data_IF_929502838360
#
_entry.id   IF_929502838360
#
_cell.length_a   1.000
_cell.length_b   1.000
_cell.length_c   1.000
_cell.angle_alpha   90.00
_cell.angle_beta   90.00
_cell.angle_gamma   90.00
#
_symmetry.space_group_name_H-M   'P 1'
#
loop_
_entity.id
_entity.type
_entity.pdbx_description
1 polymer ?
#
# COMPACT_ATOMS: atom_id res chain seq x y z
N UNK A 1 -2.36 9.16 -3.42
CA UNK A 1 -1.46 7.95 -3.87
C UNK A 1 0.21 7.90 -3.34
N UNK A 2 -0.01 7.31 -2.45
CA UNK A 2 1.64 6.51 -2.10
C UNK A 2 2.12 6.13 -2.19
N UNK A 3 3.72 5.41 -2.68
CA UNK A 3 3.61 3.89 -3.08
C UNK A 3 5.47 4.35 -3.81
N UNK A 4 6.00 3.32 -4.19
CA UNK A 4 7.30 3.62 -4.29
C UNK A 4 7.91 2.96 -5.44
N UNK A 5 8.52 2.83 -6.52
CA UNK A 5 9.35 1.94 -6.99
C UNK A 5 11.03 1.68 -7.16
N UNK A 6 11.29 3.17 -6.42
CA UNK A 6 12.25 3.19 -6.07
C UNK A 6 13.09 3.74 -4.65
N UNK A 7 12.49 3.72 -3.80
CA UNK A 7 12.63 4.04 -2.55
C UNK A 7 12.78 2.86 -1.18
N UNK A 8 14.35 3.27 -0.88
CA UNK A 8 14.86 1.92 -0.28
C UNK A 8 14.58 1.98 1.48
N UNK A 9 13.67 3.47 2.20
CA UNK A 9 13.30 3.63 3.18
C UNK A 9 12.11 3.03 3.83
N UNK A 10 11.93 3.16 4.91
CA UNK A 10 10.28 2.97 5.34
C UNK A 10 9.82 3.79 4.63
N UNK A 11 8.59 4.03 4.60
CA UNK A 11 7.39 4.98 4.60
C UNK A 11 6.76 4.85 5.40
N UNK A 12 6.33 6.44 6.03
CA UNK A 12 5.61 6.39 6.88
C UNK A 12 4.15 6.36 6.65
N UNK A 13 3.17 5.48 6.77
CA UNK A 13 1.81 5.41 6.22
C UNK A 13 1.10 6.49 7.17
N UNK A 14 1.07 6.32 8.69
CA UNK A 14 0.68 7.53 9.44
C UNK A 14 0.90 8.78 9.05
N UNK A 15 2.05 8.91 8.63
CA UNK A 15 1.74 10.72 8.38
C UNK A 15 0.89 10.89 7.04
N UNK A 16 1.07 9.82 5.76
CA UNK A 16 0.14 10.07 5.04
C UNK A 16 -1.23 9.69 5.12
N UNK A 17 -1.55 9.10 6.27
CA UNK A 17 -3.52 9.13 6.51
C UNK A 17 -3.34 10.39 7.25
N UNK A 18 -2.49 10.88 8.31
CA UNK A 18 -3.29 12.39 8.41
C UNK A 18 -3.31 13.64 7.57
N UNK A 19 -2.59 13.25 6.40
CA UNK A 19 -2.53 14.51 5.52
C UNK A 19 -3.74 14.09 4.75
N UNK A 20 -4.13 12.78 4.28
CA UNK A 20 -5.02 12.53 3.58
C UNK A 20 -6.19 13.01 4.40
N UNK A 21 -6.36 12.37 5.55
CA UNK A 21 -7.62 12.79 6.24
C UNK A 21 -7.96 14.48 6.83
N UNK A 22 -6.83 15.26 6.10
CA UNK A 22 -6.65 16.61 6.74
C UNK A 22 -7.40 17.62 5.66
N UNK A 23 -7.20 16.77 4.52
CA UNK A 23 -7.95 16.99 3.21
C UNK A 23 -9.11 16.16 2.98
N UNK A 24 -9.22 15.42 2.92
CA UNK A 24 -10.82 14.59 3.50
C UNK A 24 -10.67 13.44 2.19
N UNK A 25 -9.14 12.86 1.85
CA UNK A 25 -9.03 12.43 0.57
C UNK A 25 -8.94 11.68 0.84
N UNK A 26 -9.57 10.48 -0.19
CA UNK A 26 -8.72 8.80 -0.11
C UNK A 26 -7.15 8.51 0.12
N UNK A 27 -7.31 7.57 0.50
CA UNK A 27 -5.46 7.14 0.62
C UNK A 27 -5.58 5.98 0.06
N UNK A 28 -4.95 6.17 -1.11
CA UNK A 28 -4.59 4.82 -2.31
C UNK A 28 -3.17 4.62 -1.95
N UNK A 29 -2.58 3.35 -1.72
CA UNK A 29 -1.37 2.94 -1.82
C UNK A 29 -0.96 1.85 -2.74
N UNK A 30 -0.09 2.22 -3.38
CA UNK A 30 0.83 1.14 -4.49
C UNK A 30 1.79 0.40 -3.50
N UNK A 31 1.82 -0.80 -3.36
CA UNK A 31 2.54 -1.95 -2.34
C UNK A 31 3.24 -2.95 -3.53
N UNK A 32 3.22 -2.44 -4.70
CA UNK A 32 3.94 -3.64 -6.15
C UNK A 32 5.49 -4.19 -5.61
N UNK A 33 5.94 -3.32 -5.49
CA UNK A 33 7.88 -3.95 -5.11
C UNK A 33 7.98 -4.02 -3.84
N UNK A 34 7.05 -3.97 -2.41
CA UNK A 34 7.08 -4.33 -1.42
C UNK A 34 6.25 -5.62 -1.15
N UNK A 35 5.45 -5.80 -1.68
CA UNK A 35 3.93 -6.87 -1.41
C UNK A 35 4.15 -8.29 -0.75
N UNK A 36 5.39 -9.22 -1.37
CA UNK A 36 6.46 -9.89 -0.60
C UNK A 36 6.77 -9.68 0.53
N UNK A 37 7.26 -8.57 1.00
CA UNK A 37 7.68 -7.89 2.20
C UNK A 37 6.85 -8.01 3.27
N UNK A 38 5.87 -7.22 2.64
CA UNK A 38 4.74 -6.95 3.59
C UNK A 38 3.94 -8.47 3.91
N UNK A 39 4.07 -9.08 3.00
CA UNK A 39 3.26 -10.37 2.94
C UNK A 39 4.08 -11.68 4.18
N UNK A 40 5.23 -11.18 4.50
CA UNK A 40 6.47 -12.10 5.43
C UNK A 40 6.62 -11.32 6.39
N UNK A 41 5.91 -10.28 6.85
CA UNK A 41 5.89 -9.27 8.37
C UNK A 41 7.00 -8.50 8.02
N UNK A 42 7.90 -8.51 7.06
CA UNK A 42 9.30 -7.77 7.27
C UNK A 42 9.25 -6.10 7.19
N UNK A 43 8.26 -5.58 6.39
CA UNK A 43 7.92 -4.43 5.75
C UNK A 43 6.07 -3.74 6.75
N UNK A 44 6.34 -2.67 7.42
CA UNK A 44 5.25 -2.38 7.79
C UNK A 44 4.19 -2.15 7.13
N UNK A 45 2.88 -2.55 7.16
CA UNK A 45 1.89 -2.97 6.89
C UNK A 45 0.83 -2.02 6.21
N UNK A 46 1.24 -1.60 4.80
CA UNK A 46 0.45 -0.33 4.82
C UNK A 46 -1.76 -0.77 4.90
N UNK A 47 -1.53 -1.71 4.18
CA UNK A 47 -3.72 -2.20 4.28
C UNK A 47 -4.47 -1.80 5.47
N UNK A 48 -4.20 -1.85 6.81
CA UNK A 48 -5.20 -1.25 7.58
C UNK A 48 -4.99 0.45 7.72
N UNK A 49 -4.11 1.36 6.91
CA UNK A 49 -4.25 2.47 7.25
C UNK A 49 -4.58 2.81 5.91
N UNK A 50 -4.05 2.79 4.53
CA UNK A 50 -4.98 2.79 3.28
C UNK A 50 -6.40 2.35 3.17
N UNK A 51 -7.20 3.10 2.56
CA UNK A 51 -8.59 2.96 1.99
C UNK A 51 -8.47 1.94 0.66
N UNK A 52 -7.51 2.12 0.20
CA UNK A 52 -7.33 1.47 -1.21
C UNK A 52 -6.03 1.10 -1.19
N UNK A 53 -5.75 -0.32 -1.67
CA UNK A 53 -4.21 -0.85 -1.68
C UNK A 53 -4.49 -1.73 -3.33
N UNK A 54 -3.23 -0.98 -4.21
CA UNK A 54 -2.96 -1.94 -5.26
C UNK A 54 -1.64 -2.85 -5.01
N UNK A 55 -1.39 -3.50 -6.04
CA UNK A 55 -0.09 -4.51 -5.80
C UNK A 55 -0.37 -4.90 -6.92
N UNK A 56 1.24 -5.52 -7.96
CA UNK A 56 1.76 -6.71 -8.37
C UNK A 56 2.22 -7.51 -8.25
N UNK A 57 1.56 -8.95 -8.43
CA UNK A 57 1.72 -10.24 -7.90
C UNK A 57 2.80 -10.94 -8.91
N UNK A 58 3.66 -9.91 -9.47
CA UNK A 58 4.79 -10.86 -10.45
C UNK A 58 6.12 -10.27 -9.69
N UNK A 59 6.06 -9.58 -8.64
CA UNK A 59 7.67 -8.83 -8.46
C UNK A 59 7.74 -9.48 -7.10
N UNK A 60 8.08 -8.96 -5.93
CA UNK A 60 8.19 -9.30 -4.47
C UNK A 60 7.69 -10.41 -3.92
N UNK A 61 5.62 -10.45 -4.30
CA UNK A 61 5.01 -11.40 -4.32
C UNK A 61 5.34 -12.81 -4.85
N UNK A 62 6.07 -12.79 -5.97
CA UNK A 62 6.67 -13.67 -7.05
C UNK A 62 5.39 -15.02 -7.77
N UNK A 63 3.94 -14.06 -7.54
CA UNK A 63 3.09 -15.04 -8.42
C UNK A 63 3.18 -14.56 -10.01
N UNK A 64 2.10 -15.12 -10.81
CA UNK A 64 2.01 -14.86 -12.23
C UNK A 64 1.54 -13.15 -12.13
N UNK A 65 1.64 -12.66 -13.59
CA UNK A 65 1.79 -11.51 -13.93
C UNK A 65 0.30 -11.37 -13.93
N UNK A 66 -0.31 -10.56 -12.74
CA UNK A 66 -1.16 -9.79 -12.44
C UNK A 66 -1.33 -8.91 -11.64
N UNK A 67 -2.23 -8.01 -11.08
CA UNK A 67 -2.66 -6.95 -10.43
C UNK A 67 -3.69 -7.62 -9.18
N UNK A 68 -3.16 -7.06 -8.13
CA UNK A 68 -4.08 -7.37 -7.08
C UNK A 68 -4.59 -5.97 -6.85
N UNK A 69 -5.93 -5.69 -6.31
CA UNK A 69 -6.45 -4.52 -5.38
C UNK A 69 -7.17 -4.85 -4.63
N UNK A 70 -7.03 -3.96 -3.60
CA UNK A 70 -7.76 -4.20 -2.22
C UNK A 70 -8.49 -3.08 -1.78
N UNK A 71 -9.94 -2.86 -1.75
CA UNK A 71 -10.36 -1.81 -0.76
C UNK A 71 -10.89 -2.51 0.18
N UNK A 72 -10.93 -1.30 1.42
CA UNK A 72 -11.10 -1.39 2.76
C UNK A 72 -13.23 -0.62 1.74
N UNK A 73 -14.01 -1.65 2.84
CA UNK A 73 -15.30 -1.20 3.12
C UNK A 73 -15.23 -0.44 3.28
N UNK A 74 -16.38 0.95 3.07
CA UNK A 74 -16.76 1.77 3.80
C UNK A 74 -16.05 2.73 4.57
N UNK A 75 -15.46 4.07 4.06
CA UNK A 75 -15.71 5.38 5.18
C UNK A 75 -16.74 6.34 4.15
N UNK A 76 -17.85 6.70 5.28
CA UNK A 76 -18.78 7.41 4.89
C UNK A 76 -19.18 7.62 3.59
#
# INVERSE_FOLDING_TARGET
>A
MGGFSAYSRIADWDKFRQIADSVGAYLMVDMAHIAGLVAAGCYPNPVPIADITTSTTHKTLRGPRGVDLRQSQCRY
#
